data_IF_269856682410
#
_entry.id   IF_269856682410
#
_cell.length_a   1.000
_cell.length_b   1.000
_cell.length_c   1.000
_cell.angle_alpha   90.00
_cell.angle_beta   90.00
_cell.angle_gamma   90.00
#
_symmetry.space_group_name_H-M   'P 1'
#
loop_
_entity.id
_entity.type
_entity.pdbx_description
1 polymer ?
#
# COMPACT_ATOMS: atom_id res chain seq x y z
N UNK A 1 13.40 5.71 -11.19
CA UNK A 1 12.53 7.07 -10.42
C UNK A 1 13.35 7.40 -8.92
N UNK A 2 13.49 6.20 -7.95
CA UNK A 2 14.08 6.29 -6.89
C UNK A 2 15.45 7.15 -6.89
N UNK A 3 16.22 6.41 -7.52
CA UNK A 3 17.80 6.25 -7.59
C UNK A 3 17.78 7.71 -8.31
N UNK A 4 17.37 7.74 -9.54
CA UNK A 4 17.47 9.30 -10.05
C UNK A 4 17.69 10.59 -9.67
N UNK A 5 16.07 10.50 -8.70
CA UNK A 5 15.88 11.80 -7.90
C UNK A 5 16.65 12.00 -6.75
N UNK A 6 17.16 10.78 -5.83
CA UNK A 6 17.77 11.01 -5.07
C UNK A 6 19.70 11.33 -5.27
N UNK A 7 19.84 10.65 -6.70
CA UNK A 7 21.16 11.51 -7.65
C UNK A 7 20.52 12.74 -7.62
N UNK A 8 19.70 13.92 -7.66
CA UNK A 8 19.93 14.87 -7.47
C UNK A 8 19.23 15.21 -6.59
N UNK A 9 19.83 14.66 -5.46
CA UNK A 9 19.93 15.74 -4.24
C UNK A 9 18.31 15.75 -3.67
N UNK A 10 17.34 15.36 -4.27
CA UNK A 10 16.35 14.87 -3.76
C UNK A 10 15.93 14.45 -2.16
N UNK A 11 15.12 14.23 -1.60
CA UNK A 11 14.86 13.67 -0.19
C UNK A 11 13.48 12.97 -1.07
N UNK A 12 13.70 11.60 -1.18
CA UNK A 12 12.41 11.15 -1.53
C UNK A 12 12.28 9.61 -0.73
N UNK A 13 10.32 9.32 -0.18
CA UNK A 13 10.25 8.54 0.00
C UNK A 13 9.48 7.50 -1.33
N UNK A 14 8.97 6.40 -1.02
CA UNK A 14 8.52 5.43 -1.40
C UNK A 14 7.21 4.92 -0.83
N UNK A 15 6.30 5.14 -1.66
CA UNK A 15 4.24 4.41 -0.82
C UNK A 15 4.52 3.64 -1.84
N UNK A 16 3.73 2.33 -1.17
CA UNK A 16 3.21 1.39 -2.27
C UNK A 16 1.93 1.94 -1.15
N UNK A 17 0.82 2.18 -1.88
CA UNK A 17 -0.93 1.77 -2.11
C UNK A 17 -1.37 1.09 -2.63
N UNK A 18 -1.08 0.15 -3.39
CA UNK A 18 -1.62 -1.00 -4.05
C UNK A 18 -1.39 -2.05 -2.74
N UNK A 19 -3.01 -2.06 -2.81
CA UNK A 19 -2.87 -3.82 -2.24
C UNK A 19 -3.10 -4.94 -2.73
N UNK A 20 -3.29 -4.66 -4.45
CA UNK A 20 -2.81 -6.21 -4.95
C UNK A 20 -1.25 -6.62 -5.12
N UNK A 21 -0.52 -5.70 -5.11
CA UNK A 21 0.91 -6.02 -5.38
C UNK A 21 1.80 -7.00 -4.32
N UNK A 22 2.15 -7.82 -5.15
CA UNK A 22 2.97 -8.86 -4.37
C UNK A 22 4.47 -9.10 -4.63
N UNK A 23 4.82 -8.32 -3.36
CA UNK A 23 6.37 -8.41 -3.08
C UNK A 23 6.84 -7.11 -4.02
N UNK A 24 7.42 -6.31 -2.99
CA UNK A 24 8.29 -5.44 -3.90
C UNK A 24 9.50 -5.35 -3.91
N UNK A 25 10.17 -5.31 -4.87
CA UNK A 25 11.63 -5.72 -5.20
C UNK A 25 12.68 -4.30 -4.69
N UNK A 26 12.23 -3.41 -4.01
CA UNK A 26 12.73 -2.20 -3.41
C UNK A 26 12.30 -1.94 -2.14
N UNK A 27 13.03 -1.07 -1.31
CA UNK A 27 12.72 -0.10 -0.26
C UNK A 27 10.97 0.49 -0.29
N UNK A 28 10.67 0.07 0.52
CA UNK A 28 9.29 1.01 0.91
C UNK A 28 8.77 1.60 1.53
N UNK A 29 8.59 2.68 2.57
CA UNK A 29 8.78 3.22 3.37
C UNK A 29 7.14 3.10 4.25
N UNK A 30 6.27 3.18 3.45
CA UNK A 30 5.57 2.91 4.21
C UNK A 30 4.42 1.88 2.57
N UNK A 31 4.12 0.54 2.94
CA UNK A 31 3.46 -0.01 2.42
C UNK A 31 2.20 -0.76 2.98
N UNK A 32 1.03 -0.39 2.29
CA UNK A 32 -0.59 -0.76 2.35
C UNK A 32 -1.04 -2.14 2.34
N UNK A 33 0.22 -3.46 1.97
CA UNK A 33 0.07 -4.40 2.59
C UNK A 33 0.34 -4.59 3.69
N UNK A 34 0.96 -4.27 4.90
CA UNK A 34 0.63 -4.08 6.27
C UNK A 34 -0.26 -3.78 7.07
N UNK A 35 -1.09 -3.21 6.00
CA UNK A 35 -2.69 -3.49 6.88
C UNK A 35 -3.38 -3.60 6.21
N UNK A 36 -3.62 -3.59 4.82
CA UNK A 36 -5.08 -4.83 3.82
C UNK A 36 -4.37 -5.22 2.72
N UNK A 37 -4.40 -6.44 2.40
CA UNK A 37 -4.06 -7.25 1.15
C UNK A 37 -5.46 -7.34 0.59
N UNK A 38 -5.36 -7.24 -0.87
CA UNK A 38 -6.34 -7.76 -1.39
C UNK A 38 -6.98 -9.25 -1.48
N UNK A 39 -6.27 -10.10 -1.23
CA UNK A 39 -6.27 -11.23 -1.33
C UNK A 39 -7.48 -11.50 -0.06
N UNK A 40 -7.04 -11.33 1.29
CA UNK A 40 -7.69 -11.42 2.23
C UNK A 40 -8.98 -10.29 2.24
N UNK A 41 -9.06 -9.63 1.19
CA UNK A 41 -10.33 -8.76 1.29
C UNK A 41 -11.24 -9.77 0.64
N UNK A 42 -10.29 -10.06 -0.77
CA UNK A 42 -11.25 -11.01 -1.33
C UNK A 42 -11.99 -12.48 -1.06
N UNK A 43 -11.46 -12.90 0.07
CA UNK A 43 -11.27 -14.36 0.45
C UNK A 43 -12.53 -14.62 1.39
N UNK A 44 -12.27 -12.65 1.94
CA UNK A 44 -12.80 -12.49 3.95
C UNK A 44 -14.42 -11.99 3.19
N UNK A 45 -14.37 -11.51 1.68
CA UNK A 45 -15.42 -10.84 2.00
C UNK A 45 -16.75 -11.35 0.54
N UNK A 46 -15.78 -12.07 0.44
CA UNK A 46 -16.14 -13.31 -1.44
C UNK A 46 -16.42 -11.88 -2.21
N UNK A 47 -15.62 -11.07 -2.23
CA UNK A 47 -15.60 -9.72 -3.70
C UNK A 47 -15.08 -10.40 -4.18
N UNK A 48 -15.45 -9.92 -5.53
CA UNK A 48 -14.38 -9.65 -6.60
C UNK A 48 -13.16 -8.83 -6.96
N UNK A 49 -12.42 -8.78 -7.86
CA UNK A 49 -10.76 -7.89 -7.61
C UNK A 49 -11.59 -6.19 -7.54
N UNK A 50 -12.03 -5.91 -8.41
CA UNK A 50 -12.75 -4.45 -8.07
C UNK A 50 -13.24 -4.31 -6.82
N UNK A 51 -13.94 -5.05 -6.35
CA UNK A 51 -15.25 -4.92 -5.11
C UNK A 51 -13.98 -4.90 -4.10
N UNK A 52 -12.88 -5.54 -3.82
CA UNK A 52 -11.49 -5.73 -2.93
C UNK A 52 -10.89 -4.69 -2.89
N UNK A 53 -10.87 -4.15 -4.51
CA UNK A 53 -10.02 -2.74 -4.64
C UNK A 53 -10.29 -1.53 -4.09
N UNK A 54 -12.04 -1.31 -3.83
CA UNK A 54 -12.87 -0.15 -3.07
C UNK A 54 -12.88 -0.46 -1.70
N UNK A 55 -13.05 -1.76 -1.89
CA UNK A 55 -12.98 -2.01 -0.15
C UNK A 55 -11.55 -1.23 0.51
N UNK A 56 -10.54 -2.07 -0.07
CA UNK A 56 -9.16 -1.53 0.73
C UNK A 56 -8.82 -0.46 0.76
N UNK A 57 -9.05 0.61 -0.16
CA UNK A 57 -8.92 2.16 0.03
C UNK A 57 -9.87 2.55 1.09
N UNK A 58 -11.36 2.39 0.96
CA UNK A 58 -12.16 2.67 1.97
C UNK A 58 -11.55 2.11 3.55
N UNK A 59 -11.17 0.99 3.61
CA UNK A 59 -10.28 0.40 5.22
C UNK A 59 -9.20 1.15 5.06
N UNK A 60 -8.53 1.82 4.26
CA UNK A 60 -7.40 2.69 4.70
C UNK A 60 -7.65 4.25 4.45
N UNK A 61 -8.91 4.49 3.64
CA UNK A 61 -9.38 5.86 4.61
C UNK A 61 -9.68 5.85 6.19
N UNK A 62 -10.60 4.45 6.49
CA UNK A 62 -10.75 4.73 7.77
C UNK A 62 -9.81 4.46 8.87
N UNK A 63 -8.64 4.16 8.26
CA UNK A 63 -7.14 3.75 9.61
C UNK A 63 -6.13 4.39 8.81
N UNK A 64 -6.56 5.77 8.35
CA UNK A 64 -5.54 6.99 8.03
C UNK A 64 -4.17 7.02 8.74
N UNK A 65 -4.43 6.59 10.18
CA UNK A 65 -3.47 6.68 11.34
C UNK A 65 -2.49 5.18 11.67
N UNK A 66 -3.28 4.33 10.99
CA UNK A 66 -2.52 2.80 10.98
C UNK A 66 -0.69 2.77 11.63
N UNK A 67 -0.17 4.37 10.71
CA UNK A 67 1.30 4.07 11.19
C UNK A 67 1.75 5.16 12.09
N UNK A 68 0.72 6.03 13.06
CA UNK A 68 0.92 6.69 13.60
C UNK A 68 1.68 6.54 14.60
N UNK A 69 3.26 5.91 14.87
CA UNK A 69 4.21 6.32 15.81
C UNK A 69 4.99 5.00 15.41
N UNK A 70 6.20 5.67 15.01
CA UNK A 70 7.43 5.01 15.41
C UNK A 70 8.39 6.32 16.29
#
# INVERSE_FOLDING_TARGET
MQEFLSHLGRKVVVVNLDPANEGLPYPCAVDISELVTLDDVMDGLKLGPNGGLIYSMEYLEANLDWKRKA
#
